data_IF_880745742650
#
_entry.id   IF_880745742650
#
_cell.length_a   1.000
_cell.length_b   1.000
_cell.length_c   1.000
_cell.angle_alpha   90.00
_cell.angle_beta   90.00
_cell.angle_gamma   90.00
#
_symmetry.space_group_name_H-M   'P 1'
#
loop_
_entity.id
_entity.type
_entity.pdbx_description
1 polymer ?
#
# COMPACT_ATOMS: atom_id res chain seq x y z
N UNK A 1 63.46 15.20 30.11
CA UNK A 1 61.75 15.37 30.38
C UNK A 1 60.58 15.65 29.43
N UNK A 2 59.93 14.87 28.97
CA UNK A 2 59.41 14.39 28.02
C UNK A 2 58.22 14.91 28.93
N UNK A 3 57.31 15.82 27.96
CA UNK A 3 56.02 15.67 28.32
C UNK A 3 55.05 15.70 27.07
N UNK A 4 54.18 14.95 26.95
CA UNK A 4 53.16 14.40 25.98
C UNK A 4 52.31 15.57 25.09
N UNK A 5 52.13 15.38 24.57
CA UNK A 5 50.56 15.92 23.45
C UNK A 5 49.31 14.98 24.34
N UNK A 6 48.57 15.95 24.54
CA UNK A 6 47.15 15.41 24.05
C UNK A 6 46.07 16.21 23.74
N UNK A 7 46.62 16.08 22.11
CA UNK A 7 44.89 17.04 21.39
C UNK A 7 43.27 16.25 21.60
N UNK A 8 42.37 17.03 21.93
CA UNK A 8 41.25 16.33 21.88
C UNK A 8 40.83 16.11 20.57
N UNK A 9 40.72 15.21 20.07
CA UNK A 9 40.04 15.00 18.42
C UNK A 9 38.94 14.32 18.90
N UNK A 10 37.72 15.31 18.87
CA UNK A 10 36.19 14.79 19.34
C UNK A 10 35.63 13.96 17.91
N UNK A 11 35.64 12.84 17.52
CA UNK A 11 35.18 12.03 16.75
C UNK A 11 33.61 11.82 16.41
N UNK A 12 33.16 13.36 15.43
CA UNK A 12 31.63 13.33 15.19
C UNK A 12 31.91 12.19 14.30
N UNK A 13 31.02 10.99 14.47
CA UNK A 13 30.86 9.99 13.58
C UNK A 13 29.17 10.21 13.56
N UNK A 14 28.84 11.52 12.69
CA UNK A 14 27.21 11.68 11.87
C UNK A 14 26.94 10.91 11.65
N UNK A 15 26.42 9.90 11.78
CA UNK A 15 25.73 8.85 10.51
C UNK A 15 25.00 9.39 9.07
N UNK A 16 25.95 9.44 8.18
CA UNK A 16 24.86 9.86 7.12
C UNK A 16 23.75 9.15 7.08
N UNK A 17 22.85 9.77 6.79
CA UNK A 17 21.30 9.19 6.94
C UNK A 17 20.92 9.71 5.29
N UNK A 18 21.01 8.65 5.08
CA UNK A 18 20.53 8.03 3.42
C UNK A 18 19.55 9.14 3.14
N UNK A 19 19.92 10.26 2.28
CA UNK A 19 18.85 11.16 1.50
C UNK A 19 18.06 10.63 0.95
N UNK A 20 17.19 10.41 0.67
CA UNK A 20 15.79 10.38 0.04
C UNK A 20 16.23 10.54 -1.82
N UNK A 21 16.43 9.45 -2.56
CA UNK A 21 16.79 9.60 -3.69
C UNK A 21 16.15 11.25 -4.73
N UNK A 22 16.99 11.74 -4.91
CA UNK A 22 17.01 12.79 -5.48
C UNK A 22 15.48 13.10 -6.51
N UNK A 23 14.83 13.88 -6.00
CA UNK A 23 13.33 13.82 -7.49
C UNK A 23 13.50 14.18 -8.23
N UNK A 24 14.75 14.39 -9.44
CA UNK A 24 15.05 14.63 -10.61
C UNK A 24 15.27 13.07 -11.02
N UNK A 25 15.09 11.91 -10.41
CA UNK A 25 15.64 10.62 -10.73
C UNK A 25 14.08 9.92 -11.24
N UNK A 26 12.78 9.95 -10.51
CA UNK A 26 11.95 9.68 -10.72
C UNK A 26 11.28 9.54 -11.33
N UNK A 27 11.41 10.16 -13.01
CA UNK A 27 10.25 9.96 -13.57
C UNK A 27 11.54 9.17 -15.14
N UNK A 28 10.94 7.81 -15.39
CA UNK A 28 11.78 6.75 -15.96
C UNK A 28 11.39 6.68 -17.48
N UNK A 29 11.88 7.66 -18.56
CA UNK A 29 11.55 7.14 -20.00
C UNK A 29 11.42 5.65 -20.27
N UNK A 30 10.73 5.40 -20.81
CA UNK A 30 10.41 4.00 -21.97
C UNK A 30 11.44 3.96 -22.91
N UNK A 31 12.36 4.23 -22.75
CA UNK A 31 13.46 4.42 -24.09
C UNK A 31 13.47 2.81 -24.63
N UNK A 32 13.33 2.29 -25.47
CA UNK A 32 13.28 1.21 -26.89
C UNK A 32 15.14 0.63 -26.70
N UNK A 33 15.22 1.75 -26.86
CA UNK A 33 16.61 1.60 -26.68
C UNK A 33 18.01 0.68 -25.65
N UNK A 34 17.17 0.90 -24.59
CA UNK A 34 17.68 0.51 -23.43
C UNK A 34 16.98 -1.26 -23.16
N UNK A 35 16.12 -1.46 -23.97
CA UNK A 35 15.42 -3.13 -23.87
C UNK A 35 16.62 -4.30 -24.17
N UNK A 36 16.75 -5.09 -22.96
CA UNK A 36 16.88 -6.39 -23.39
C UNK A 36 16.09 -7.55 -23.81
N UNK A 37 16.76 -7.78 -24.62
CA UNK A 37 16.06 -9.47 -25.22
C UNK A 37 16.16 -10.16 -24.55
N UNK A 38 14.75 -11.09 -24.39
CA UNK A 38 14.73 -12.05 -23.65
C UNK A 38 14.20 -12.74 -24.24
N UNK A 39 14.31 -14.41 -24.49
CA UNK A 39 13.75 -15.84 -24.92
C UNK A 39 13.00 -16.64 -23.92
N UNK A 40 11.82 -17.25 -24.45
CA UNK A 40 11.12 -18.30 -23.68
C UNK A 40 10.89 -17.52 -22.80
N UNK A 41 10.25 -17.10 -22.11
CA UNK A 41 9.66 -15.51 -21.17
C UNK A 41 8.32 -16.60 -20.34
N UNK A 42 8.61 -17.57 -19.22
CA UNK A 42 7.52 -18.44 -18.85
C UNK A 42 7.53 -19.85 -20.01
N UNK A 43 8.51 -20.42 -20.52
CA UNK A 43 7.90 -20.79 -21.91
C UNK A 43 7.30 -20.47 -22.92
N UNK A 44 7.18 -19.40 -23.48
CA UNK A 44 6.34 -18.50 -24.06
C UNK A 44 7.23 -18.73 -25.33
N UNK A 45 6.59 -18.56 -26.09
CA UNK A 45 7.04 -18.43 -27.51
C UNK A 45 8.08 -17.42 -28.09
N UNK A 46 9.08 -17.79 -28.54
CA UNK A 46 9.79 -16.57 -29.48
C UNK A 46 10.88 -15.59 -28.43
N UNK A 47 10.57 -14.48 -28.59
CA UNK A 47 11.50 -13.63 -27.91
C UNK A 47 10.46 -12.23 -27.32
N UNK A 48 10.99 -11.50 -26.76
CA UNK A 48 10.82 -9.85 -26.30
C UNK A 48 11.58 -8.63 -26.25
N UNK A 49 11.68 -7.53 -25.77
CA UNK A 49 12.42 -7.11 -25.68
C UNK A 49 11.62 -6.46 -24.66
N UNK A 50 12.26 -6.16 -23.34
CA UNK A 50 11.67 -5.81 -22.14
C UNK A 50 12.88 -5.01 -21.19
N UNK A 51 12.51 -4.57 -20.40
CA UNK A 51 13.02 -3.01 -19.50
C UNK A 51 11.91 -3.03 -18.06
N UNK A 52 12.55 -2.69 -17.10
CA UNK A 52 11.99 -2.69 -15.48
C UNK A 52 12.10 -0.70 -15.68
N UNK A 53 10.97 0.44 -15.13
CA UNK A 53 10.79 1.64 -15.60
C UNK A 53 10.51 1.73 -13.83
N UNK A 54 9.78 0.69 -13.12
CA UNK A 54 10.17 1.23 -11.83
C UNK A 54 9.61 -0.09 -10.99
N UNK A 55 10.87 -0.55 -9.56
CA UNK A 55 11.19 -1.40 -9.27
C UNK A 55 10.50 -1.65 -7.72
N UNK A 56 10.25 -2.95 -7.15
CA UNK A 56 10.26 -3.11 -5.87
C UNK A 56 10.40 -2.35 -4.40
N UNK A 57 11.94 -1.16 -4.38
CA UNK A 57 12.11 -0.80 -3.87
C UNK A 57 11.65 0.96 -3.81
N UNK A 58 11.58 1.18 -5.37
CA UNK A 58 10.76 2.80 -5.52
C UNK A 58 9.36 3.05 -4.45
N UNK A 59 8.83 2.07 -3.88
CA UNK A 59 7.71 2.58 -2.64
C UNK A 59 7.91 1.91 -1.67
N UNK A 60 7.23 2.31 -0.83
CA UNK A 60 7.20 1.25 0.23
C UNK A 60 5.93 0.68 0.46
N UNK A 61 4.85 0.55 -0.18
CA UNK A 61 3.47 -0.53 -0.48
C UNK A 61 4.61 -1.90 -1.05
N UNK A 62 3.71 -2.70 -1.01
CA UNK A 62 4.16 -3.82 -1.97
C UNK A 62 3.95 -3.89 -2.89
N UNK A 63 4.12 -2.96 -3.66
CA UNK A 63 4.24 -3.04 -5.44
C UNK A 63 5.86 -3.69 -6.20
N UNK A 64 5.73 -4.49 -6.61
CA UNK A 64 6.96 -5.28 -7.00
C UNK A 64 7.75 -4.61 -8.57
N UNK A 65 6.96 -3.91 -9.33
CA UNK A 65 7.45 -3.62 -10.35
C UNK A 65 6.46 -3.25 -11.81
N UNK A 66 6.68 -2.58 -12.50
CA UNK A 66 6.58 -1.42 -13.76
C UNK A 66 7.49 -2.45 -14.46
N UNK A 67 6.85 -3.24 -15.51
CA UNK A 67 7.79 -3.50 -16.50
C UNK A 67 6.98 -3.07 -17.73
N UNK A 68 7.85 -2.92 -19.09
CA UNK A 68 7.91 -2.73 -20.06
C UNK A 68 8.33 -3.21 -21.00
N UNK A 69 7.68 -3.40 -22.65
CA UNK A 69 8.45 -3.78 -23.39
C UNK A 69 8.06 -4.02 -25.02
N UNK A 70 8.67 -5.01 -26.27
CA UNK A 70 7.74 -5.20 -26.69
C UNK A 70 7.86 -6.58 -27.13
N UNK A 71 6.57 -7.32 -27.45
CA UNK A 71 6.27 -8.89 -27.60
C UNK A 71 6.71 -9.19 -29.40
N UNK A 72 7.75 -9.68 -29.64
CA UNK A 72 7.91 -9.75 -31.11
C UNK A 72 6.62 -10.34 -32.08
N UNK A 73 6.00 -10.38 -33.43
CA UNK A 73 5.67 -11.63 -34.09
C UNK A 73 5.81 -12.70 -33.53
N UNK A 74 4.56 -13.43 -33.29
CA UNK A 74 4.96 -14.94 -33.26
C UNK A 74 5.11 -15.53 -31.60
N UNK A 75 5.56 -14.61 -30.67
CA UNK A 75 6.13 -14.43 -29.72
C UNK A 75 5.19 -14.12 -28.32
N UNK A 76 5.44 -14.74 -27.48
CA UNK A 76 4.62 -14.27 -25.87
C UNK A 76 5.73 -14.77 -24.67
N UNK A 77 4.52 -14.72 -23.81
CA UNK A 77 4.97 -14.88 -22.11
C UNK A 77 3.85 -16.09 -22.30
N UNK A 78 4.41 -17.39 -21.50
CA UNK A 78 3.87 -18.42 -21.61
C UNK A 78 2.80 -18.44 -20.21
N UNK A 79 2.88 -20.06 -20.52
CA UNK A 79 1.33 -19.73 -19.42
C UNK A 79 1.78 -20.67 -17.81
N UNK A 80 1.40 -19.42 -17.09
CA UNK A 80 1.95 -19.62 -15.67
C UNK A 80 1.53 -19.10 -14.29
N UNK A 81 1.58 -19.61 -13.12
CA UNK A 81 0.52 -19.08 -12.29
C UNK A 81 1.51 -17.97 -11.25
N UNK A 82 0.84 -17.48 -10.69
CA UNK A 82 1.64 -16.55 -9.32
C UNK A 82 0.47 -16.91 -7.74
N UNK A 83 1.11 -17.52 -6.47
CA UNK A 83 0.54 -17.48 -5.53
C UNK A 83 0.56 -16.52 -4.80
N UNK A 84 1.37 -15.55 -4.98
CA UNK A 84 1.41 -14.35 -3.78
C UNK A 84 1.71 -13.13 -4.39
N UNK A 85 1.58 -13.15 -6.22
CA UNK A 85 1.47 -12.02 -6.52
C UNK A 85 0.13 -11.97 -7.37
N UNK A 86 -0.43 -11.03 -7.42
CA UNK A 86 -1.44 -10.48 -8.77
C UNK A 86 -0.61 -9.16 -9.62
N UNK A 87 -0.66 -9.63 -11.11
CA UNK A 87 -0.37 -8.88 -12.14
C UNK A 87 -1.18 -8.14 -13.28
N UNK A 88 -0.82 -7.42 -13.62
CA UNK A 88 -1.80 -7.04 -14.81
C UNK A 88 -0.95 -6.80 -16.23
N UNK A 89 -1.61 -6.83 -16.90
CA UNK A 89 -1.13 -6.76 -18.24
C UNK A 89 -2.21 -5.21 -18.85
N UNK A 90 -0.73 -4.49 -19.81
CA UNK A 90 -1.76 -3.67 -20.62
C UNK A 90 -1.18 -3.50 -21.80
N UNK A 91 -1.74 -3.96 -23.21
CA UNK A 91 -1.25 -3.39 -24.32
C UNK A 91 -1.82 -2.24 -24.94
N UNK A 92 -0.87 -1.73 -25.05
CA UNK A 92 -0.22 0.06 -25.85
C UNK A 92 -0.68 0.28 -27.02
N UNK A 93 -0.11 -0.97 -27.93
CA UNK A 93 -0.26 -1.00 -29.45
C UNK A 93 -0.73 -2.70 -30.05
N UNK A 94 -0.92 -2.34 -31.35
CA UNK A 94 -1.35 -4.29 -31.45
C UNK A 94 -2.50 -5.10 -31.03
N UNK A 95 -2.46 -6.35 -31.01
CA UNK A 95 -2.98 -6.98 -30.31
C UNK A 95 -2.75 -8.30 -30.04
N UNK A 96 -2.88 -9.19 -29.07
CA UNK A 96 -2.78 -10.15 -28.36
C UNK A 96 -3.89 -11.11 -28.01
N UNK A 97 -3.14 -12.48 -27.74
CA UNK A 97 -4.05 -13.65 -27.56
C UNK A 97 -4.31 -13.32 -25.79
N UNK A 98 -4.90 -12.98 -24.83
CA UNK A 98 -4.73 -13.19 -23.73
C UNK A 98 -5.47 -14.23 -22.74
N UNK A 99 -5.09 -15.58 -22.67
CA UNK A 99 -5.15 -16.67 -21.82
C UNK A 99 -5.46 -16.17 -20.68
N UNK A 100 -6.51 -17.07 -19.66
CA UNK A 100 -7.18 -16.56 -18.26
C UNK A 100 -7.68 -17.31 -17.74
N UNK A 101 -6.87 -19.05 -17.15
CA UNK A 101 -7.53 -19.79 -16.76
C UNK A 101 -7.83 -20.89 -17.99
N UNK A 102 -7.00 -21.12 -18.54
CA UNK A 102 -7.15 -21.78 -19.97
C UNK A 102 -7.97 -21.21 -21.05
N UNK A 103 -8.36 -20.39 -20.73
CA UNK A 103 -9.96 -19.18 -21.65
C UNK A 103 -8.89 -18.38 -22.21
N UNK A 104 -8.83 -18.17 -23.69
CA UNK A 104 -8.04 -17.49 -24.38
C UNK A 104 -9.29 -16.54 -25.58
N UNK A 105 -9.05 -15.42 -25.49
CA UNK A 105 -9.46 -14.22 -26.25
C UNK A 105 -8.33 -13.13 -26.48
N UNK A 106 -8.70 -13.03 -27.62
CA UNK A 106 -7.74 -11.40 -28.57
C UNK A 106 -8.42 -10.61 -28.48
N UNK A 107 -7.62 -9.62 -27.65
CA UNK A 107 -7.96 -8.18 -27.38
C UNK A 107 -7.23 -7.58 -27.86
N UNK A 108 -7.04 -5.99 -28.30
CA UNK A 108 -6.96 -4.76 -29.15
C UNK A 108 -6.44 -3.96 -28.31
N UNK A 109 -5.52 -3.20 -28.34
CA UNK A 109 -5.04 -2.15 -27.41
C UNK A 109 -5.97 -0.89 -27.70
N UNK A 110 -5.83 0.06 -26.92
CA UNK A 110 -5.07 -0.26 -25.34
C UNK A 110 -6.37 -0.95 -24.54
N UNK A 111 -5.79 -2.28 -23.87
CA UNK A 111 -6.54 -2.53 -23.14
C UNK A 111 -5.75 -2.94 -21.82
N UNK A 112 -6.51 -3.25 -20.69
CA UNK A 112 -5.43 -3.86 -19.49
C UNK A 112 -6.66 -5.77 -19.37
N UNK A 113 -6.00 -6.24 -18.79
CA UNK A 113 -5.98 -7.78 -18.32
C UNK A 113 -5.23 -7.63 -17.06
N UNK A 114 -6.37 -8.07 -15.71
CA UNK A 114 -5.49 -8.06 -14.88
C UNK A 114 -5.70 -9.90 -14.58
N UNK A 115 -4.49 -10.67 -13.98
CA UNK A 115 -4.10 -11.83 -13.93
C UNK A 115 -4.25 -12.07 -11.94
N UNK A 116 -5.45 -12.44 -11.63
CA UNK A 116 -5.80 -12.47 -10.14
C UNK A 116 -4.96 -13.51 -9.16
N UNK A 117 -4.75 -13.01 -8.02
CA UNK A 117 -4.17 -14.73 -7.07
C UNK A 117 -4.48 -15.85 -7.95
N UNK A 118 -3.79 -16.61 -8.22
CA UNK A 118 -3.48 -17.85 -8.54
C UNK A 118 -4.56 -18.29 -9.77
N UNK A 119 -4.86 -17.08 -10.94
CA UNK A 119 -5.23 -17.51 -11.93
C UNK A 119 -3.85 -17.47 -12.99
N UNK A 120 -3.77 -18.57 -13.17
CA UNK A 120 -2.86 -19.06 -14.49
C UNK A 120 -3.67 -18.37 -15.75
N UNK A 121 -1.99 -17.84 -16.48
CA UNK A 121 -2.39 -16.39 -17.11
C UNK A 121 -1.18 -16.62 -18.26
N UNK A 122 -1.16 -16.35 -19.74
CA UNK A 122 -0.79 -16.20 -20.75
C UNK A 122 -1.17 -15.00 -21.82
N UNK A 123 0.20 -14.80 -22.35
CA UNK A 123 0.06 -13.79 -23.80
C UNK A 123 0.45 -13.93 -24.73
N UNK A 124 0.00 -14.25 -26.16
CA UNK A 124 0.89 -14.67 -27.19
C UNK A 124 0.35 -13.60 -28.36
N UNK A 125 1.46 -13.10 -28.85
CA UNK A 125 1.61 -12.05 -30.23
C UNK A 125 1.26 -13.07 -31.24
N UNK A 126 -0.15 -13.46 -31.91
CA UNK A 126 -0.84 -14.12 -32.95
C UNK A 126 0.12 -13.67 -34.47
N UNK A 127 0.19 -12.00 -34.40
CA UNK A 127 0.41 -11.45 -35.78
C UNK A 127 2.07 -11.35 -36.53
N UNK A 128 2.19 -11.12 -37.41
CA UNK A 128 2.93 -10.81 -38.10
C UNK A 128 4.09 -9.52 -37.66
N UNK A 129 3.30 -8.42 -36.67
CA UNK A 129 4.02 -6.89 -36.09
C UNK A 129 4.40 -7.17 -35.05
N UNK A 130 5.23 -6.89 -33.99
CA UNK A 130 5.47 -6.02 -32.68
C UNK A 130 4.58 -5.62 -32.19
N UNK A 131 4.16 -5.75 -30.86
CA UNK A 131 3.39 -5.06 -29.84
C UNK A 131 4.26 -4.48 -29.11
N UNK A 132 2.96 -3.51 -28.43
CA UNK A 132 3.93 -2.57 -27.08
C UNK A 132 3.22 -3.13 -25.80
N UNK A 133 3.40 -3.56 -24.73
CA UNK A 133 2.87 -3.97 -23.46
C UNK A 133 4.18 -3.16 -21.87
N UNK A 134 2.73 -3.25 -21.20
CA UNK A 134 3.42 -3.37 -19.50
C UNK A 134 2.96 -4.03 -18.93
N UNK A 135 3.22 -3.99 -17.77
CA UNK A 135 3.32 -5.08 -16.37
C UNK A 135 3.14 -4.96 -15.07
N UNK A 136 2.20 -4.84 -14.30
CA UNK A 136 2.18 -4.20 -13.35
C UNK A 136 2.16 -5.53 -12.08
N UNK A 137 2.76 -5.06 -11.36
CA UNK A 137 2.83 -6.16 -10.52
C UNK A 137 2.76 -5.84 -8.58
N UNK A 138 1.65 -6.48 -8.12
CA UNK A 138 1.67 -6.42 -6.30
C UNK A 138 1.88 -7.36 -5.53
N UNK A 139 2.75 -8.03 -4.40
CA UNK A 139 2.64 -9.15 -3.91
C UNK A 139 1.99 -8.80 -2.60
N UNK A 140 1.76 -10.02 -2.46
CA UNK A 140 0.68 -9.89 -0.58
C UNK A 140 2.16 -9.47 -0.11
N UNK A 141 3.44 -9.64 -0.42
CA UNK A 141 4.98 -9.45 0.93
C UNK A 141 5.70 -9.04 0.29
N UNK A 142 5.97 -7.61 0.95
CA UNK A 142 7.49 -6.78 0.17
C UNK A 142 8.33 -7.63 -0.50
N UNK A 143 8.30 -7.18 -1.72
CA UNK A 143 9.82 -7.45 -2.29
C UNK A 143 9.96 -9.04 -2.99
N UNK A 144 8.63 -10.18 -2.37
CA UNK A 144 8.78 -11.42 -2.66
C UNK A 144 8.41 -11.76 -4.12
N UNK A 145 8.89 -12.67 -4.84
CA UNK A 145 8.03 -12.62 -6.16
C UNK A 145 8.29 -14.20 -6.25
N UNK A 146 7.23 -14.82 -7.07
CA UNK A 146 6.98 -16.23 -7.10
C UNK A 146 6.44 -16.48 -8.60
N UNK A 147 6.69 -17.63 -9.54
CA UNK A 147 6.07 -18.17 -10.47
C UNK A 147 6.04 -19.88 -10.43
N UNK A 148 5.28 -20.12 -10.81
CA UNK A 148 4.94 -21.76 -11.71
C UNK A 148 4.74 -21.68 -13.05
N UNK A 149 5.11 -22.41 -14.14
CA UNK A 149 5.51 -21.90 -15.72
C UNK A 149 4.62 -23.56 -15.64
N UNK A 150 3.89 -23.53 -16.78
CA UNK A 150 3.01 -24.60 -17.19
C UNK A 150 4.31 -25.37 -18.65
N UNK A 151 5.08 -24.54 -19.20
CA UNK A 151 5.98 -25.77 -20.06
C UNK A 151 5.05 -25.07 -21.20
N UNK A 152 3.56 -24.32 -21.53
CA UNK A 152 2.89 -24.00 -22.84
C UNK A 152 3.32 -22.41 -22.77
N UNK A 153 3.14 -22.76 -24.43
CA UNK A 153 3.27 -20.98 -24.96
C UNK A 153 1.65 -20.65 -25.81
N UNK A 154 1.11 -21.50 -25.43
CA UNK A 154 -0.29 -21.09 -26.19
C UNK A 154 -0.35 -20.92 -27.63
N UNK A 155 0.66 -21.25 -28.10
CA UNK A 155 0.47 -21.27 -29.79
C UNK A 155 -0.74 -22.00 -30.46
N UNK A 156 -1.55 -21.03 -31.11
CA UNK A 156 -2.45 -21.85 -32.21
C UNK A 156 -3.99 -22.61 -30.80
N UNK A 157 -3.82 -22.42 -29.93
CA UNK A 157 -5.10 -22.85 -29.13
C UNK A 157 -6.68 -21.66 -29.49
N UNK A 158 -7.72 -22.19 -29.14
CA UNK A 158 -8.76 -22.22 -29.11
C UNK A 158 -9.45 -20.88 -28.41
N UNK A 159 -9.72 -20.28 -29.86
CA UNK A 159 -10.43 -18.74 -29.21
C UNK A 159 -11.34 -18.46 -29.04
N UNK A 160 -11.86 -18.21 -27.90
CA UNK A 160 -13.75 -17.42 -27.69
C UNK A 160 -14.03 -16.22 -28.13
N UNK A 161 -14.59 -16.02 -28.60
CA UNK A 161 -15.08 -14.83 -29.42
C UNK A 161 -15.18 -13.94 -28.32
N UNK A 162 -16.13 -13.77 -27.40
CA UNK A 162 -16.24 -13.39 -26.25
C UNK A 162 -15.29 -13.46 -24.95
N UNK A 163 -13.93 -12.59 -24.61
CA UNK A 163 -13.88 -12.91 -23.12
C UNK A 163 -14.28 -12.82 -21.91
N UNK A 164 -13.90 -14.21 -21.46
CA UNK A 164 -14.59 -14.92 -20.16
C UNK A 164 -13.74 -14.50 -18.71
N UNK A 165 -13.09 -13.28 -18.86
CA UNK A 165 -11.92 -12.97 -18.06
C UNK A 165 -12.60 -11.23 -17.82
N UNK A 166 -11.87 -10.69 -16.97
CA UNK A 166 -11.81 -9.65 -16.28
C UNK A 166 -10.82 -8.70 -17.35
N UNK A 167 -11.26 -7.93 -18.34
CA UNK A 167 -10.54 -7.05 -18.77
C UNK A 167 -11.07 -5.60 -18.58
N UNK A 168 -10.48 -4.40 -19.31
CA UNK A 168 -10.43 -3.28 -19.48
C UNK A 168 -10.12 -2.45 -21.14
N UNK A 169 -10.92 -2.07 -21.88
CA UNK A 169 -10.53 -1.11 -23.17
C UNK A 169 -10.31 -0.04 -22.59
N UNK A 170 -9.15 1.13 -22.57
CA UNK A 170 -9.08 2.34 -22.35
C UNK A 170 -10.02 3.19 -23.18
N UNK A 171 -11.25 2.89 -23.21
CA UNK A 171 -11.99 4.23 -24.36
C UNK A 171 -11.89 5.32 -23.79
N UNK A 172 -11.87 6.83 -24.37
CA UNK A 172 -12.10 7.82 -23.34
C UNK A 172 -13.72 7.93 -23.15
N UNK A 173 -14.92 6.55 -24.14
CA UNK A 173 -16.10 7.09 -24.05
C UNK A 173 -16.54 6.28 -22.85
N UNK A 174 -17.19 7.27 -21.43
CA UNK A 174 -17.32 7.12 -20.19
C UNK A 174 -16.39 7.35 -19.23
N UNK A 175 -15.66 8.35 -19.54
CA UNK A 175 -14.51 9.27 -18.59
C UNK A 175 -15.19 10.05 -18.13
N UNK A 176 -15.44 10.72 -16.61
CA UNK A 176 -16.38 11.30 -16.20
C UNK A 176 -15.63 12.70 -15.46
N UNK A 177 -15.83 14.03 -15.45
CA UNK A 177 -15.64 15.00 -14.68
C UNK A 177 -15.43 15.05 -13.16
N UNK A 178 -16.67 14.07 -12.46
CA UNK A 178 -16.98 14.03 -11.15
C UNK A 178 -16.83 12.60 -10.61
N UNK A 179 -16.94 12.47 -9.48
CA UNK A 179 -17.18 11.43 -8.56
C UNK A 179 -15.40 10.78 -8.75
N UNK A 180 -14.14 11.19 -9.25
CA UNK A 180 -12.83 10.74 -9.18
C UNK A 180 -11.83 11.70 -8.27
N UNK A 181 -10.95 11.07 -7.55
CA UNK A 181 -10.27 11.51 -6.79
C UNK A 181 -9.08 12.63 -7.42
N UNK A 182 -9.18 12.95 -8.40
CA UNK A 182 -8.53 13.97 -9.53
C UNK A 182 -9.18 15.52 -9.75
N UNK A 183 -8.97 16.23 -8.33
CA UNK A 183 -9.71 17.58 -8.32
C UNK A 183 -8.78 18.30 -9.23
N UNK A 184 -9.32 19.58 -9.67
CA UNK A 184 -8.48 20.09 -10.33
C UNK A 184 -9.28 21.54 -11.54
N UNK A 185 -9.08 21.66 -12.45
CA UNK A 185 -9.90 22.50 -13.45
C UNK A 185 -9.99 22.14 -14.86
N UNK A 186 -10.76 20.78 -14.90
CA UNK A 186 -11.00 20.04 -15.70
C UNK A 186 -10.55 18.59 -16.44
N UNK A 187 -9.92 17.60 -15.30
CA UNK A 187 -9.32 16.32 -15.33
C UNK A 187 -10.91 14.78 -15.49
N UNK A 188 -10.68 14.54 -16.35
CA UNK A 188 -11.61 13.22 -16.68
C UNK A 188 -11.15 12.02 -16.33
N UNK A 189 -12.05 11.53 -15.64
CA UNK A 189 -11.63 10.22 -15.43
C UNK A 189 -12.36 8.87 -15.27
N UNK A 190 -11.97 7.75 -15.08
CA UNK A 190 -12.89 6.43 -14.84
C UNK A 190 -12.00 5.41 -13.96
N UNK A 191 -12.69 5.08 -13.29
CA UNK A 191 -12.44 3.06 -12.86
C UNK A 191 -12.24 2.56 -13.47
N UNK A 192 -11.10 1.57 -14.07
CA UNK A 192 -10.98 0.77 -14.60
C UNK A 192 -10.82 -0.49 -13.90
N UNK A 193 -10.29 -0.52 -12.87
CA UNK A 193 -10.49 -1.93 -11.60
C UNK A 193 -10.96 -1.23 -10.31
N UNK A 194 -11.09 -2.10 -9.21
CA UNK A 194 -11.32 -1.20 -7.85
C UNK A 194 -10.56 -2.21 -6.93
N UNK A 195 -9.90 -1.95 -5.74
CA UNK A 195 -10.13 -3.01 -4.68
C UNK A 195 -10.32 -4.80 -4.64
N UNK A 196 -11.60 -4.61 -4.76
CA UNK A 196 -12.66 -5.67 -5.11
C UNK A 196 -12.19 -6.88 -6.07
N UNK A 197 -11.02 -6.41 -7.32
CA UNK A 197 -10.94 -7.22 -8.22
C UNK A 197 -9.55 -7.76 -7.52
N UNK A 198 -9.00 -7.43 -6.79
CA UNK A 198 -7.81 -7.86 -6.28
C UNK A 198 -8.06 -8.71 -5.14
N UNK A 199 -7.01 -8.92 -4.32
CA UNK A 199 -6.38 -9.89 -3.42
C UNK A 199 -5.17 -9.39 -2.48
N UNK A 200 -4.38 -8.34 -3.23
CA UNK A 200 -3.44 -8.17 -2.52
C UNK A 200 -3.97 -6.60 -2.24
N UNK A 201 -2.25 -5.84 -1.48
CA UNK A 201 -2.72 -4.83 -1.25
C UNK A 201 -3.00 -3.52 -2.41
N UNK A 202 -3.24 -4.06 -4.30
CA UNK A 202 -3.90 -3.19 -4.83
C UNK A 202 -4.66 -2.70 -4.60
N UNK A 203 -5.18 -1.80 -4.76
CA UNK A 203 -6.46 -0.64 -4.94
C UNK A 203 -7.11 -0.30 -5.75
N UNK A 204 -6.11 0.32 -7.09
CA UNK A 204 -6.74 0.70 -7.88
C UNK A 204 -6.07 0.90 -9.63
N UNK A 205 -7.08 0.87 -10.52
CA UNK A 205 -6.26 1.17 -11.64
C UNK A 205 -7.58 2.60 -12.47
N UNK A 206 -7.20 3.50 -12.71
CA UNK A 206 -7.78 4.42 -12.59
C UNK A 206 -7.11 5.05 -14.37
N UNK A 207 -7.87 5.42 -15.59
CA UNK A 207 -7.97 5.50 -16.52
C UNK A 207 -7.75 7.35 -16.42
N UNK A 208 -7.56 8.07 -16.80
CA UNK A 208 -6.93 9.36 -16.86
C UNK A 208 -6.69 10.44 -17.63
N UNK A 209 -7.63 11.53 -18.03
CA UNK A 209 -6.77 12.41 -18.88
C UNK A 209 -7.39 13.60 -18.63
N UNK A 210 -6.38 14.67 -19.06
CA UNK A 210 -6.23 15.71 -18.41
C UNK A 210 -6.67 16.44 -20.39
N UNK A 211 -7.41 17.30 -20.79
CA UNK A 211 -7.54 17.83 -21.37
C UNK A 211 -6.66 19.07 -21.41
N UNK A 212 -6.10 19.74 -23.20
CA UNK A 212 -5.24 20.86 -23.23
C UNK A 212 -5.26 21.90 -22.51
N UNK A 213 -4.56 22.33 -21.62
CA UNK A 213 -4.62 23.55 -20.56
C UNK A 213 -5.21 23.46 -19.74
N UNK A 214 -6.20 22.29 -19.03
CA UNK A 214 -6.33 21.67 -17.91
C UNK A 214 -5.24 21.05 -16.59
N UNK A 215 -5.30 20.87 -15.54
CA UNK A 215 -4.55 20.79 -14.73
C UNK A 215 -5.45 19.52 -13.56
N UNK A 216 -4.38 18.74 -13.01
CA UNK A 216 -4.95 18.42 -11.68
C UNK A 216 -4.38 18.74 -10.62
N UNK A 217 -5.56 19.43 -9.87
CA UNK A 217 -4.86 20.06 -8.42
C UNK A 217 -3.83 19.08 -7.42
N UNK A 218 -3.22 19.78 -6.35
CA UNK A 218 -2.89 19.24 -4.95
C UNK A 218 -3.32 17.94 -4.91
N UNK A 219 -3.37 16.58 -4.85
CA UNK A 219 -3.11 15.24 -4.83
C UNK A 219 -2.79 14.70 -3.55
N UNK A 220 -3.26 15.23 -2.45
CA UNK A 220 -2.32 14.03 -1.34
C UNK A 220 -2.28 12.83 -1.16
N UNK A 221 -1.11 12.21 -1.14
CA UNK A 221 -1.38 10.71 -1.08
C UNK A 221 -1.31 10.38 0.41
N UNK A 222 -2.34 10.04 0.92
CA UNK A 222 -2.71 9.44 2.16
C UNK A 222 -2.96 8.22 2.07
N UNK A 223 -2.32 7.43 3.05
CA UNK A 223 -2.72 5.76 2.82
C UNK A 223 -2.34 4.96 1.84
N UNK A 224 -1.57 5.31 0.73
CA UNK A 224 -1.88 4.90 -0.54
C UNK A 224 -0.08 5.43 -1.46
N UNK A 225 -0.28 4.68 -2.37
CA UNK A 225 1.46 5.03 -3.13
C UNK A 225 0.72 5.02 -4.33
N UNK A 226 1.02 5.74 -5.40
CA UNK A 226 0.71 5.55 -7.13
C UNK A 226 1.52 5.79 -7.95
N UNK A 227 1.62 4.38 -9.03
CA UNK A 227 2.41 4.33 -9.96
C UNK A 227 1.53 5.43 -11.47
N UNK A 228 2.47 5.91 -11.85
CA UNK A 228 1.81 6.69 -13.46
C UNK A 228 2.41 5.95 -14.74
N UNK A 229 2.08 5.94 -15.53
CA UNK A 229 2.25 5.89 -16.73
C UNK A 229 1.76 6.93 -17.83
N UNK A 230 2.08 7.73 -18.78
CA UNK A 230 2.00 8.01 -19.64
C UNK A 230 1.68 7.57 -21.42
N UNK A 231 0.51 7.17 -21.56
CA UNK A 231 0.30 7.09 -22.66
C UNK A 231 0.30 7.56 -23.77
N UNK A 232 -0.12 9.44 -23.51
CA UNK A 232 -0.38 10.15 -24.31
C UNK A 232 -0.16 11.43 -23.98
N UNK A 233 0.12 12.49 -24.86
CA UNK A 233 0.22 13.89 -24.80
C UNK A 233 2.03 14.20 -24.11
N UNK A 234 1.76 15.50 -23.52
CA UNK A 234 2.65 16.12 -22.73
C UNK A 234 2.38 16.89 -21.68
N UNK A 235 2.91 17.02 -20.58
CA UNK A 235 2.86 17.93 -19.88
C UNK A 235 3.58 17.84 -18.55
N UNK A 236 3.72 18.63 -17.28
CA UNK A 236 4.45 18.93 -15.74
C UNK A 236 3.85 17.79 -15.38
N UNK A 237 4.75 17.06 -14.30
CA UNK A 237 4.59 16.65 -12.94
C UNK A 237 5.38 17.88 -12.02
N UNK A 238 4.42 18.22 -11.27
CA UNK A 238 5.28 18.99 -10.01
C UNK A 238 4.94 18.14 -8.26
N UNK A 239 6.13 17.81 -8.10
CA UNK A 239 5.67 17.45 -6.60
C UNK A 239 6.75 18.01 -5.53
N UNK A 240 5.89 18.38 -4.29
CA UNK A 240 6.37 19.66 -3.50
C UNK A 240 6.62 20.81 -4.15
N UNK A 241 7.62 21.24 -4.15
CA UNK A 241 8.11 22.65 -4.82
C UNK A 241 9.02 22.38 -6.41
N UNK A 242 8.93 21.35 -6.69
CA UNK A 242 10.12 20.38 -8.17
C UNK A 242 9.17 20.05 -9.45
N UNK A 243 9.29 21.23 -10.25
CA UNK A 243 8.34 20.91 -11.30
C UNK A 243 9.16 20.24 -12.61
N UNK A 244 8.83 19.47 -13.10
CA UNK A 244 9.58 18.65 -14.42
C UNK A 244 8.43 18.46 -15.32
N UNK A 245 8.76 18.42 -16.81
CA UNK A 245 8.12 17.75 -17.91
C UNK A 245 8.19 16.20 -18.25
N UNK A 246 7.18 15.99 -18.41
CA UNK A 246 6.28 14.54 -18.62
C UNK A 246 5.90 14.48 -20.33
N UNK A 247 6.08 13.43 -20.75
CA UNK A 247 5.58 13.23 -22.02
C UNK A 247 5.85 11.66 -22.09
N UNK A 248 4.61 11.15 -23.57
CA UNK A 248 4.37 10.01 -23.90
C UNK A 248 5.14 8.35 -23.65
N UNK A 249 5.22 7.66 -22.86
CA UNK A 249 5.92 7.03 -22.41
C UNK A 249 7.02 7.08 -21.20
N UNK A 250 7.04 8.19 -20.50
CA UNK A 250 7.31 8.40 -19.01
C UNK A 250 6.56 7.50 -18.04
N UNK A 251 7.10 6.86 -17.27
CA UNK A 251 6.52 6.75 -16.26
C UNK A 251 6.97 7.00 -14.52
N UNK A 252 6.15 6.94 -13.94
CA UNK A 252 7.06 7.83 -12.30
C UNK A 252 5.81 7.77 -11.16
N UNK A 253 6.24 7.60 -10.03
CA UNK A 253 5.99 7.27 -9.09
C UNK A 253 5.31 8.94 -7.81
N UNK A 254 4.56 8.38 -6.98
CA UNK A 254 3.98 9.77 -6.09
C UNK A 254 4.07 9.13 -4.60
N UNK A 255 4.86 9.29 -3.64
CA UNK A 255 4.79 8.49 -2.23
C UNK A 255 4.12 8.97 -1.62
N UNK A 256 4.23 7.81 -0.18
CA UNK A 256 3.35 8.20 0.92
C UNK A 256 3.48 9.26 1.05
N UNK A 257 2.58 10.22 1.93
CA UNK A 257 2.64 11.32 2.38
C UNK A 257 2.70 12.80 1.21
N UNK A 258 3.08 12.33 -0.14
CA UNK A 258 3.58 13.46 -0.91
C UNK A 258 2.10 14.34 -1.25
N UNK A 259 2.47 15.48 -2.02
CA UNK A 259 1.59 16.06 -2.91
C UNK A 259 2.00 16.22 -4.29
N UNK A 260 1.16 16.01 -5.19
CA UNK A 260 1.31 15.85 -6.78
C UNK A 260 0.24 16.76 -7.66
N UNK A 261 1.24 17.29 -8.66
CA UNK A 261 0.25 18.16 -9.79
C UNK A 261 0.24 18.06 -10.66
N UNK A 262 -0.33 17.98 -11.75
CA UNK A 262 -0.14 17.32 -13.09
C UNK A 262 -0.96 18.44 -13.83
N UNK A 263 0.14 19.27 -14.84
CA UNK A 263 -0.95 19.90 -15.55
C UNK A 263 -0.31 19.73 -17.02
N UNK A 264 -1.60 20.16 -17.60
CA UNK A 264 -1.27 19.65 -19.35
C UNK A 264 -0.93 20.45 -19.87
N UNK A 265 0.24 21.22 -20.30
CA UNK A 265 1.07 21.91 -21.18
C UNK A 265 1.41 21.86 -22.43
N UNK A 266 0.68 20.77 -23.22
CA UNK A 266 0.69 20.44 -24.53
C UNK A 266 -0.52 20.70 -25.32
N UNK A 267 -0.74 20.53 -26.27
CA UNK A 267 -2.17 21.02 -27.36
C UNK A 267 -3.01 19.79 -27.71
N UNK A 268 -2.46 18.33 -27.47
CA UNK A 268 -3.32 17.58 -27.33
C UNK A 268 -3.62 16.91 -25.94
N UNK A 269 -4.27 16.37 -25.51
CA UNK A 269 -4.84 15.87 -24.31
C UNK A 269 -3.70 14.66 -23.76
N UNK A 270 -3.40 14.90 -22.56
CA UNK A 270 -2.17 14.14 -21.45
C UNK A 270 -3.15 12.57 -21.39
N UNK A 271 -2.96 12.02 -21.18
CA UNK A 271 -3.53 10.35 -21.11
C UNK A 271 -2.83 9.35 -20.30
N UNK A 272 -3.37 8.95 -19.27
CA UNK A 272 -2.50 8.74 -17.64
C UNK A 272 -3.11 7.11 -17.76
N UNK A 273 -2.11 6.18 -17.19
CA UNK A 273 -2.71 4.95 -16.42
C UNK A 273 -2.10 5.54 -14.90
N UNK A 274 -3.12 5.30 -14.14
CA UNK A 274 -2.76 5.63 -13.01
C UNK A 274 -3.30 4.13 -11.82
N UNK A 275 -2.36 3.93 -11.02
CA UNK A 275 -2.34 2.50 -10.28
C UNK A 275 -2.24 2.82 -8.42
N UNK A 276 -3.03 2.38 -8.08
CA UNK A 276 -3.28 3.16 -6.77
C UNK A 276 -2.71 1.64 -5.85
N UNK A 277 -1.73 1.53 -4.59
CA UNK A 277 -1.21 0.47 -3.86
C UNK A 277 -1.38 1.27 -2.47
N UNK A 278 -2.29 0.65 -1.57
CA UNK A 278 -2.51 0.69 -0.02
C UNK A 278 -0.87 0.29 0.27
N UNK A 279 -0.88 1.05 1.17
CA UNK A 279 0.29 0.32 2.22
C UNK A 279 -0.57 -0.33 3.88
N UNK A 280 -1.80 0.05 3.81
CA UNK A 280 -2.27 -1.10 4.32
C UNK A 280 -2.62 -2.58 3.31
N UNK A 281 -2.66 -3.49 4.61
CA UNK A 281 -3.12 -4.85 3.75
C UNK A 281 -4.96 -4.91 4.31
N UNK A 282 -5.31 -3.91 4.68
CA UNK A 282 -7.02 -3.10 4.41
C UNK A 282 -7.81 -2.77 3.11
N UNK A 283 -6.46 -2.50 2.40
CA UNK A 283 -6.47 -1.53 1.21
C UNK A 283 -7.16 -0.27 1.59
N UNK A 284 -8.31 0.31 2.48
CA UNK A 284 -8.22 1.57 2.68
C UNK A 284 -7.54 2.67 3.03
N UNK A 285 -6.81 3.27 2.44
CA UNK A 285 -6.40 4.42 2.41
C UNK A 285 -7.13 5.52 3.41
N UNK A 286 -8.30 5.73 3.57
CA UNK A 286 -8.79 6.26 4.55
C UNK A 286 -8.65 6.01 5.72
N UNK A 287 -8.35 4.38 6.20
CA UNK A 287 -8.19 4.14 7.61
C UNK A 287 -7.00 5.26 8.18
N UNK A 288 -6.33 6.26 7.69
CA UNK A 288 -5.34 6.63 7.68
C UNK A 288 -6.19 7.99 8.40
N UNK A 289 -7.20 8.55 7.84
CA UNK A 289 -7.30 9.82 8.07
C UNK A 289 -7.91 10.05 9.68
N UNK A 290 -7.09 11.68 9.94
CA UNK A 290 -7.81 12.00 10.88
C UNK A 290 -9.52 11.79 11.62
N UNK A 291 -9.59 11.27 12.74
CA UNK A 291 -11.08 11.20 13.04
C UNK A 291 -11.37 12.40 13.46
N UNK A 292 -13.02 13.04 13.05
CA UNK A 292 -13.27 14.02 13.07
C UNK A 292 -14.30 13.86 14.55
N UNK A 293 -14.38 12.79 15.27
CA UNK A 293 -14.52 12.81 16.54
C UNK A 293 -13.61 11.33 17.64
N UNK A 294 -13.89 11.28 18.97
CA UNK A 294 -13.45 9.76 19.29
C UNK A 294 -13.89 8.62 18.91
N UNK A 295 -13.06 7.42 18.30
CA UNK A 295 -13.92 6.55 18.27
C UNK A 295 -14.05 5.39 19.43
N UNK A 296 -13.51 5.56 20.36
CA UNK A 296 -14.09 4.89 22.20
C UNK A 296 -13.24 6.34 23.15
N UNK A 297 -13.21 5.63 24.07
CA UNK A 297 -12.49 5.91 25.22
C UNK A 297 -11.55 5.11 25.88
N UNK A 298 -10.44 5.64 26.55
CA UNK A 298 -9.29 5.01 27.26
C UNK A 298 -9.90 5.91 28.80
N UNK A 299 -9.80 4.45 30.06
CA UNK A 299 -9.46 4.81 31.13
C UNK A 299 -8.33 3.75 31.67
N UNK A 300 -7.13 5.02 31.91
CA UNK A 300 -5.18 4.43 32.34
C UNK A 300 -5.52 4.54 33.77
N UNK A 301 -5.66 3.46 34.08
CA UNK A 301 -5.63 3.35 36.04
C UNK A 301 -4.07 2.68 36.55
N UNK A 302 -3.35 3.59 36.89
CA UNK A 302 -2.02 3.19 37.41
C UNK A 302 -1.92 3.04 38.72
N UNK A 303 -1.14 1.99 39.08
CA UNK A 303 -1.51 1.18 40.26
C UNK A 303 0.17 0.85 41.05
N UNK A 304 0.50 1.47 42.50
CA UNK A 304 1.37 1.16 43.20
C UNK A 304 0.62 -0.07 43.98
N UNK A 305 1.78 -1.48 43.43
CA UNK A 305 1.42 -2.92 43.72
C UNK A 305 2.20 -3.58 44.59
N UNK A 306 2.30 -3.67 45.92
CA UNK A 306 3.02 -4.40 46.34
C UNK A 306 4.08 -6.07 45.96
N UNK A 307 5.33 -5.88 46.10
CA UNK A 307 6.42 -7.51 45.10
C UNK A 307 5.10 -9.14 45.55
N UNK A 308 4.71 -8.76 46.89
CA UNK A 308 4.46 -10.07 47.35
C UNK A 308 2.50 -10.29 46.95
N UNK A 309 1.80 -9.52 46.46
CA UNK A 309 0.81 -8.97 45.36
C UNK A 309 1.11 -9.44 43.88
N UNK A 310 1.81 -9.06 43.78
CA UNK A 310 2.40 -8.65 42.09
C UNK A 310 1.74 -10.07 41.18
N UNK A 311 1.93 -10.97 41.77
CA UNK A 311 1.26 -12.07 40.71
C UNK A 311 -0.18 -12.40 41.06
N UNK A 312 -1.03 -11.69 41.95
CA UNK A 312 -2.10 -12.07 42.31
C UNK A 312 -3.09 -10.41 41.23
N UNK A 313 -1.78 -10.00 41.37
CA UNK A 313 -2.75 -8.58 40.54
C UNK A 313 -2.54 -9.08 38.83
N UNK A 314 -1.85 -9.79 38.67
CA UNK A 314 -1.68 -10.29 37.21
C UNK A 314 -3.00 -11.46 36.42
N UNK A 315 -2.92 -12.31 37.50
CA UNK A 315 -4.08 -13.29 37.86
C UNK A 315 -4.90 -12.71 37.79
N UNK A 316 -5.36 -11.52 39.08
CA UNK A 316 -7.06 -11.29 38.93
C UNK A 316 -7.28 -10.34 37.44
N UNK A 317 -6.44 -9.53 36.83
CA UNK A 317 -6.87 -9.13 35.88
C UNK A 317 -7.26 -10.00 34.99
N UNK A 318 -6.87 -11.49 34.68
CA UNK A 318 -6.81 -12.46 33.45
C UNK A 318 -8.28 -13.11 34.12
N UNK A 319 -8.42 -13.59 35.30
CA UNK A 319 -9.56 -14.53 35.64
C UNK A 319 -10.96 -13.33 36.22
N UNK A 320 -10.81 -12.46 36.44
CA UNK A 320 -11.92 -11.29 37.33
C UNK A 320 -12.14 -10.18 35.80
N UNK A 321 -11.14 -9.44 35.83
CA UNK A 321 -11.08 -7.76 35.57
C UNK A 321 -12.07 -8.48 33.77
N UNK A 322 -10.88 -9.24 33.11
CA UNK A 322 -11.50 -9.60 31.87
C UNK A 322 -12.37 -9.71 31.05
N UNK A 323 -12.67 -11.22 31.90
CA UNK A 323 -14.41 -11.62 31.85
C UNK A 323 -15.60 -10.74 31.93
N UNK A 324 -15.41 -9.82 33.02
CA UNK A 324 -16.40 -9.16 33.98
C UNK A 324 -16.85 -7.69 33.06
N UNK A 325 -15.61 -7.53 32.16
CA UNK A 325 -15.40 -6.41 30.95
C UNK A 325 -16.10 -6.80 29.69
N UNK A 326 -15.70 -8.05 29.38
CA UNK A 326 -16.37 -8.75 28.19
C UNK A 326 -17.67 -9.00 27.95
N UNK A 327 -18.57 -8.56 28.79
CA UNK A 327 -20.12 -8.91 29.01
C UNK A 327 -20.79 -7.52 28.51
N UNK A 328 -19.54 -6.38 28.67
CA UNK A 328 -20.40 -5.12 29.08
C UNK A 328 -20.42 -4.68 27.86
N UNK A 329 -21.89 -3.65 27.31
CA UNK A 329 -22.14 -3.61 26.58
C UNK A 329 -20.89 -1.86 26.22
N UNK A 330 -20.68 -1.92 24.44
CA UNK A 330 -19.68 -1.35 24.55
C UNK A 330 -17.72 -1.58 24.36
N UNK A 331 -17.42 -2.52 25.54
CA UNK A 331 -16.68 -3.00 25.50
C UNK A 331 -15.76 -3.25 24.51
N UNK A 332 -14.69 -2.18 24.16
CA UNK A 332 -13.71 -2.14 23.27
C UNK A 332 -12.43 -3.49 23.14
N UNK A 333 -12.18 -3.05 24.48
CA UNK A 333 -11.12 -4.19 24.39
C UNK A 333 -9.47 -3.69 26.35
N UNK A 334 -8.67 -4.01 26.62
CA UNK A 334 -8.42 -3.68 27.85
C UNK A 334 -6.34 -4.12 27.60
N UNK A 335 -5.76 -3.72 28.55
CA UNK A 335 -4.26 -3.78 28.22
C UNK A 335 -3.62 -3.68 29.74
N UNK A 336 -3.26 -4.83 30.13
CA UNK A 336 -2.28 -5.05 31.76
C UNK A 336 -0.87 -4.89 30.93
N UNK A 337 -0.35 -3.18 31.74
CA UNK A 337 0.93 -2.95 31.58
C UNK A 337 1.91 -3.38 32.91
N UNK A 338 2.80 -3.94 32.99
CA UNK A 338 3.53 -4.20 33.76
C UNK A 338 5.07 -2.61 33.71
N UNK A 339 5.68 -2.09 34.48
CA UNK A 339 6.77 -1.04 34.44
C UNK A 339 8.23 -2.12 34.01
N UNK A 340 8.55 -1.69 33.55
CA UNK A 340 10.12 -2.11 33.13
C UNK A 340 10.84 -2.27 33.96
N UNK A 341 11.86 -3.17 34.45
CA UNK A 341 12.93 -3.29 35.67
C UNK A 341 13.95 -2.18 35.25
N UNK A 342 13.74 -1.59 36.61
CA UNK A 342 14.38 -0.12 37.11
C UNK A 342 16.25 0.13 35.71
N UNK A 343 16.63 -0.92 35.70
CA UNK A 343 18.11 -1.04 34.45
C UNK A 343 17.68 -0.91 32.96
N UNK A 344 16.54 -1.48 32.65
CA UNK A 344 15.52 -0.87 31.60
C UNK A 344 15.55 -0.03 31.02
N UNK A 345 14.53 0.97 32.50
CA UNK A 345 13.98 2.03 32.43
C UNK A 345 14.76 3.00 32.19
N UNK A 346 16.16 2.79 33.23
CA UNK A 346 17.48 3.90 32.93
C UNK A 346 17.74 4.06 31.58
N UNK A 347 17.88 2.86 31.13
CA UNK A 347 18.72 2.80 29.91
C UNK A 347 18.18 3.55 28.64
N UNK A 348 16.38 3.76 28.71
CA UNK A 348 15.73 4.27 27.79
C UNK A 348 15.38 5.79 28.72
N UNK A 349 16.54 6.28 29.59
CA UNK A 349 15.95 7.24 30.34
C UNK A 349 14.22 7.80 30.55
N UNK A 350 13.73 6.87 30.75
CA UNK A 350 12.39 6.81 31.37
C UNK A 350 12.23 7.41 32.77
N UNK A 351 10.79 8.30 32.49
CA UNK A 351 10.60 8.83 33.87
C UNK A 351 10.42 8.07 35.16
N UNK A 352 11.11 8.70 36.34
CA UNK A 352 11.19 7.87 37.22
C UNK A 352 9.43 7.72 38.20
N UNK A 353 9.26 6.32 38.14
CA UNK A 353 7.45 6.25 38.74
C UNK A 353 7.43 5.09 39.68
N UNK A 354 7.03 5.30 40.56
CA UNK A 354 6.48 4.16 41.83
C UNK A 354 5.01 3.15 41.40
N UNK A 355 4.62 3.95 40.53
CA UNK A 355 3.40 3.05 39.85
C UNK A 355 3.92 2.12 39.14
N UNK A 356 4.01 1.08 39.65
CA UNK A 356 4.82 -0.68 38.86
C UNK A 356 3.72 -1.23 37.93
N UNK A 357 2.03 -1.03 37.77
CA UNK A 357 1.36 -1.44 36.98
C UNK A 357 0.31 -0.31 36.35
N UNK A 358 -0.31 -0.65 35.18
CA UNK A 358 -0.98 0.30 34.77
C UNK A 358 -2.29 -0.90 33.92
N UNK A 359 -3.59 -0.72 34.48
CA UNK A 359 -4.86 -1.01 33.37
C UNK A 359 -5.28 -0.34 32.33
N UNK A 360 -5.43 -0.65 31.28
CA UNK A 360 -5.94 0.07 30.29
C UNK A 360 -7.36 -0.37 29.47
N UNK A 361 -8.17 0.40 30.09
CA UNK A 361 -9.86 -0.04 29.18
C UNK A 361 -10.26 0.36 28.55
N UNK A 362 -11.10 0.21 27.49
CA UNK A 362 -11.40 0.87 26.28
C UNK A 362 -13.05 0.58 26.21
N UNK A 363 -13.67 1.36 26.04
CA UNK A 363 -15.07 1.76 25.68
C UNK A 363 -15.24 2.32 24.45
N UNK A 364 -16.40 2.05 23.67
CA UNK A 364 -16.99 2.86 22.55
C UNK A 364 -17.59 4.22 22.74
N UNK A 365 -18.05 4.12 23.80
CA UNK A 365 -18.40 5.36 24.76
C UNK A 365 -18.19 5.77 26.53
N UNK A 366 -18.35 6.93 27.01
CA UNK A 366 -17.94 7.48 28.42
C UNK A 366 -19.30 6.81 28.99
N UNK A 367 -20.48 6.95 28.14
CA UNK A 367 -21.99 6.12 28.92
C UNK A 367 -22.21 4.97 29.30
N UNK A 368 -21.37 4.08 28.51
CA UNK A 368 -21.22 2.37 28.06
C UNK A 368 -20.19 2.30 29.56
N UNK A 369 -19.02 3.26 29.91
CA UNK A 369 -17.91 2.42 30.47
C UNK A 369 -18.60 3.39 31.76
N UNK A 370 -19.74 4.25 31.79
CA UNK A 370 -20.24 4.49 33.37
C UNK A 370 -21.33 3.45 33.96
N UNK A 371 -22.48 2.50 32.26
CA UNK A 371 -22.54 1.74 32.90
C UNK A 371 -22.18 0.40 33.64
N UNK A 372 -20.36 0.44 32.76
CA UNK A 372 -20.37 -0.79 33.74
C UNK A 372 -19.90 -0.70 34.80
N UNK A 373 -19.42 1.03 35.79
CA UNK A 373 -18.78 0.88 36.74
C UNK A 373 -20.53 0.67 37.55
N UNK A 374 -21.72 0.83 37.18
CA UNK A 374 -22.34 0.95 37.64
C UNK A 374 -22.90 -0.74 37.90
N UNK A 375 -22.44 -1.53 37.29
CA UNK A 375 -22.59 -3.06 37.27
C UNK A 375 -22.39 -3.64 38.86
N UNK A 376 -22.94 -4.71 38.51
CA UNK A 376 -22.90 -6.01 39.56
C UNK A 376 -21.13 -6.53 39.51
N UNK A 377 -21.09 -7.25 38.18
CA UNK A 377 -19.74 -7.22 37.92
C UNK A 377 -18.51 -6.21 38.52
N UNK A 378 -18.24 -4.85 38.38
CA UNK A 378 -17.60 -3.77 38.73
C UNK A 378 -17.66 -3.62 40.27
N UNK A 379 -18.50 -4.12 40.60
CA UNK A 379 -18.61 -3.83 42.52
C UNK A 379 -17.44 -5.33 42.83
N UNK A 380 -17.53 -6.47 41.94
CA UNK A 380 -16.48 -7.81 42.44
C UNK A 380 -15.46 -7.17 41.61
N UNK A 381 -14.87 -6.27 40.59
CA UNK A 381 -14.16 -6.81 39.88
C UNK A 381 -12.91 -5.57 39.77
N UNK A 382 -13.58 -4.33 40.70
CA UNK A 382 -12.92 -3.14 41.26
C UNK A 382 -12.52 -3.29 42.86
N UNK A 383 -12.85 -3.89 43.34
CA UNK A 383 -12.31 -4.61 44.96
C UNK A 383 -11.17 -5.67 45.13
N UNK A 384 -11.41 -6.53 44.05
CA UNK A 384 -10.48 -7.08 43.56
C UNK A 384 -9.07 -6.68 43.17
N UNK A 385 -9.17 -5.61 42.53
CA UNK A 385 -8.15 -4.68 41.95
C UNK A 385 -7.64 -3.97 42.85
N UNK A 386 -8.51 -3.10 43.28
CA UNK A 386 -7.92 -2.25 44.58
C UNK A 386 -6.93 -2.67 45.80
N UNK A 387 -8.23 -4.29 46.20
CA UNK A 387 -7.33 -4.67 47.52
C UNK A 387 -5.97 -5.14 47.51
N UNK A 388 -5.43 -5.26 46.55
CA UNK A 388 -3.79 -6.01 46.02
C UNK A 388 -3.06 -4.76 45.63
N UNK A 389 -3.64 -3.37 45.61
CA UNK A 389 -2.77 -1.97 46.04
C UNK A 389 -2.50 -1.37 46.86
N UNK A 390 -1.50 -0.56 46.76
CA UNK A 390 -1.24 0.41 48.11
C UNK A 390 -2.10 1.73 48.23
N UNK A 391 -1.37 2.14 46.04
CA UNK A 391 -1.82 3.43 46.04
C UNK A 391 -2.33 3.09 44.33
N UNK A 392 -3.11 3.88 43.98
CA UNK A 392 -4.07 4.33 42.43
C UNK A 392 -4.38 5.58 42.22
N UNK A 393 -4.26 6.00 40.91
CA UNK A 393 -4.50 6.70 40.10
C UNK A 393 -5.24 6.79 38.55
N UNK A 394 -6.03 7.67 38.05
CA UNK A 394 -7.07 6.94 36.70
C UNK A 394 -6.81 8.43 36.27
N UNK A 395 -6.60 8.05 34.59
CA UNK A 395 -6.76 9.24 33.72
C UNK A 395 -7.77 8.83 32.29
N UNK A 396 -8.84 9.68 31.96
CA UNK A 396 -9.81 9.37 31.00
C UNK A 396 -9.34 10.18 29.52
N UNK A 397 -9.80 9.37 28.68
CA UNK A 397 -8.53 9.73 27.14
C UNK A 397 -9.63 9.25 26.28
N UNK A 398 -9.92 10.33 25.35
CA UNK A 398 -10.76 10.33 23.59
C UNK A 398 -9.93 9.36 23.00
N UNK A 399 -9.84 8.47 22.65
CA UNK A 399 -9.03 7.64 21.12
C UNK A 399 -9.55 8.33 19.97
N UNK A 400 -8.57 9.55 19.48
CA UNK A 400 -8.51 10.37 18.56
C UNK A 400 -7.65 9.16 17.13
N UNK A 401 -7.06 8.21 17.46
CA UNK A 401 -6.78 7.02 16.34
C UNK A 401 -5.95 5.57 16.98
N UNK A 402 -5.37 4.40 16.61
CA UNK A 402 -5.24 3.31 16.98
C UNK A 402 -5.24 2.90 16.18
N UNK A 403 -3.89 2.24 15.67
CA UNK A 403 -2.99 1.02 14.72
C UNK A 403 -2.76 -0.19 15.55
N UNK A 404 -3.72 -1.15 15.07
CA UNK A 404 -3.85 -2.23 15.67
C UNK A 404 -3.58 -3.49 14.73
N UNK A 405 -2.46 -3.67 14.49
CA UNK A 405 -2.16 -4.42 13.28
C UNK A 405 -1.32 -5.99 13.65
N UNK A 406 -2.06 -6.34 15.09
CA UNK A 406 -2.31 -7.82 15.31
C UNK A 406 -3.29 -8.75 14.57
#
# INVERSE_FOLDING_TARGET
>A
MKRLLFLLMATAAMSAWAQPQSNSERIVHNDPSKYRELSAVHAGAGKMGFTQLIGRNDLAANFLYLHSGVIHAKSGIGHHYHHNIEEMYVLLSGEAEFTVNGRTSRLKAPVAVPCKMGDSHAIYNPTGEPLRWLNFAVSQRKGQGDAFDLGDSRVGVAIDKIPVFVSHQFKKDGLRDVNHPYAGNGALSRRAFGPEVFSTSWNHVDHVVIPAGKSIGPRQLEGIEEVYYVMKGSGNLTVGTVTKPIVADDSFSGLLGENLTLANTGTEDLELIVIGISVSSGKDPNKFKALSKPKAMVLQMDFVVPKENAEAFERMYHSIYVPAMTVQAGYVGSKLLRLFPEDVAKAIEAEPTTYNYSIQISFDTEENRRKWVASPQHQIAWPAASSLAKEFKWRGYDVMGDDDQR
#
